data_IF_507856910788
#
_entry.id   IF_507856910788
#
_cell.length_a   1.000
_cell.length_b   1.000
_cell.length_c   1.000
_cell.angle_alpha   90.00
_cell.angle_beta   90.00
_cell.angle_gamma   90.00
#
_symmetry.space_group_name_H-M   'P 1'
#
loop_
_entity.id
_entity.type
_entity.pdbx_description
1 polymer ?
#
# COMPACT_ATOMS: atom_id res chain seq x y z
N UNK A 1 26.48 7.78 26.99
CA UNK A 1 25.01 7.49 28.08
C UNK A 1 23.80 8.19 27.59
N UNK A 2 23.10 7.21 26.92
CA UNK A 2 21.96 7.76 25.47
C UNK A 2 20.93 8.10 26.37
N UNK A 3 19.74 9.06 25.98
CA UNK A 3 18.61 8.50 25.82
C UNK A 3 17.82 7.51 26.87
N UNK A 4 18.35 6.49 26.48
CA UNK A 4 17.64 5.47 26.85
C UNK A 4 17.86 4.89 28.42
N UNK A 5 18.94 5.45 29.09
CA UNK A 5 19.36 5.10 30.13
C UNK A 5 18.49 6.19 31.31
N UNK A 6 18.39 7.34 30.81
CA UNK A 6 17.43 8.52 31.32
C UNK A 6 16.11 7.67 31.57
N UNK A 7 15.54 7.11 30.49
CA UNK A 7 14.19 6.99 30.86
C UNK A 7 14.13 5.78 31.13
N UNK A 8 14.83 5.22 31.98
CA UNK A 8 14.39 4.04 32.63
C UNK A 8 15.15 4.65 34.33
N UNK A 9 15.59 5.77 34.37
CA UNK A 9 15.67 6.36 35.59
C UNK A 9 14.20 7.31 36.28
N UNK A 10 13.77 7.77 35.15
CA UNK A 10 12.46 8.55 35.26
C UNK A 10 11.21 7.03 35.83
N UNK A 11 11.28 6.34 35.20
CA UNK A 11 10.59 5.06 35.23
C UNK A 11 10.62 4.71 36.91
N UNK A 12 11.60 4.04 37.46
CA UNK A 12 12.10 3.86 38.27
C UNK A 12 11.67 4.52 39.55
N UNK A 13 12.32 6.26 39.38
CA UNK A 13 11.63 7.17 40.18
C UNK A 13 9.65 7.26 40.38
N UNK A 14 9.10 6.82 39.21
CA UNK A 14 7.99 6.94 39.12
C UNK A 14 7.45 5.65 39.60
N UNK A 15 8.10 4.41 39.81
CA UNK A 15 7.96 2.93 40.84
C UNK A 15 7.69 2.98 41.97
N UNK A 16 9.34 4.15 42.57
CA UNK A 16 9.02 4.46 44.13
C UNK A 16 8.24 4.82 44.31
N UNK A 17 7.47 5.60 43.47
CA UNK A 17 5.70 6.24 44.11
C UNK A 17 4.62 5.62 44.80
N UNK A 18 5.04 4.21 44.43
CA UNK A 18 3.72 3.21 44.52
C UNK A 18 4.00 2.77 46.22
N UNK A 19 2.96 2.19 46.82
CA UNK A 19 3.32 1.79 48.34
C UNK A 19 2.45 0.40 48.14
N UNK A 20 3.78 -0.67 47.64
CA UNK A 20 3.93 -2.08 48.05
C UNK A 20 4.61 -2.73 46.96
N UNK A 21 4.86 -3.97 47.26
CA UNK A 21 5.59 -4.71 46.20
C UNK A 21 5.51 -4.58 45.04
N UNK A 22 6.70 -4.95 44.06
CA UNK A 22 6.26 -4.59 42.56
C UNK A 22 5.51 -5.65 42.20
N UNK A 23 5.12 -6.97 42.49
CA UNK A 23 3.82 -7.94 42.27
C UNK A 23 2.45 -7.21 42.67
N UNK A 24 2.23 -6.98 44.44
CA UNK A 24 1.20 -6.11 44.56
C UNK A 24 0.66 -5.21 43.35
N UNK A 25 1.24 -4.11 43.30
CA UNK A 25 1.19 -2.93 42.42
C UNK A 25 1.30 -3.35 41.03
N UNK A 26 2.03 -4.79 40.46
CA UNK A 26 1.39 -5.03 39.02
C UNK A 26 0.12 -5.86 39.06
N UNK A 27 -0.21 -6.53 40.31
CA UNK A 27 -1.52 -6.79 40.42
C UNK A 27 -3.04 -5.86 40.20
N UNK A 28 -3.03 -4.75 41.24
CA UNK A 28 -3.43 -3.57 41.40
C UNK A 28 -4.08 -3.04 39.76
N UNK A 29 -2.86 -3.06 39.28
CA UNK A 29 -2.81 -2.03 37.46
C UNK A 29 -3.32 -2.94 36.59
N UNK A 30 -3.06 -4.36 36.90
CA UNK A 30 -4.15 -4.93 36.06
C UNK A 30 -5.48 -5.13 36.61
N UNK A 31 -6.14 -5.01 37.55
CA UNK A 31 -7.31 -4.97 38.44
C UNK A 31 -7.89 -3.72 37.74
N UNK A 32 -7.48 -2.67 37.68
CA UNK A 32 -7.85 -1.42 37.38
C UNK A 32 -7.60 -1.11 35.97
N UNK A 33 -6.87 -1.46 35.09
CA UNK A 33 -7.00 -1.77 33.56
C UNK A 33 -7.95 -2.86 33.28
N UNK A 34 -8.55 -4.15 33.79
CA UNK A 34 -9.43 -5.12 33.67
C UNK A 34 -10.64 -4.36 33.65
N UNK A 35 -11.09 -3.29 34.88
CA UNK A 35 -12.46 -2.42 34.63
C UNK A 35 -12.69 -1.68 33.75
N UNK A 36 -11.58 -0.93 33.51
CA UNK A 36 -11.58 0.25 32.05
C UNK A 36 -11.91 -0.78 30.89
N UNK A 37 -10.84 -1.76 31.10
CA UNK A 37 -11.54 -3.23 29.59
C UNK A 37 -12.91 -3.45 29.59
N UNK A 38 -13.66 -3.89 30.76
CA UNK A 38 -15.03 -3.89 30.89
C UNK A 38 -15.79 -2.84 30.42
N UNK A 39 -15.55 -1.64 30.80
CA UNK A 39 -15.85 -0.60 30.37
C UNK A 39 -15.86 0.21 28.96
N UNK A 40 -15.38 -0.58 28.35
CA UNK A 40 -14.26 -0.13 26.86
C UNK A 40 -14.01 0.94 26.76
N UNK A 41 -12.92 1.44 27.74
CA UNK A 41 -12.28 2.97 27.86
C UNK A 41 -11.07 1.81 27.85
N UNK A 42 -10.68 1.40 26.43
CA UNK A 42 -9.32 0.80 25.80
C UNK A 42 -8.02 1.89 26.01
N UNK A 43 -8.09 2.65 25.99
CA UNK A 43 -7.48 3.67 25.84
C UNK A 43 -6.53 3.90 27.67
N UNK A 44 -7.22 4.53 28.40
CA UNK A 44 -7.03 4.29 29.82
C UNK A 44 -6.81 2.52 30.00
N UNK A 45 -7.50 1.56 29.69
CA UNK A 45 -7.23 0.43 29.93
C UNK A 45 -5.43 0.01 29.87
N UNK A 46 -4.97 0.13 28.55
CA UNK A 46 -3.33 0.39 27.97
C UNK A 46 -2.65 1.28 28.72
N UNK A 47 -3.01 2.19 29.42
CA UNK A 47 -2.17 2.87 30.23
C UNK A 47 -1.90 2.38 31.73
N UNK A 48 -3.13 1.93 32.46
CA UNK A 48 -2.76 0.96 33.24
C UNK A 48 -2.27 -0.19 33.59
N UNK A 49 -2.18 -1.26 32.38
CA UNK A 49 -1.32 -2.24 31.72
C UNK A 49 0.05 -1.62 31.94
N UNK A 50 0.21 -0.85 31.46
CA UNK A 50 1.42 -0.19 31.05
C UNK A 50 2.30 0.22 32.09
N UNK A 51 1.65 0.93 33.28
CA UNK A 51 2.09 1.09 34.61
C UNK A 51 2.65 0.33 35.21
N UNK A 52 2.08 -0.89 34.76
CA UNK A 52 2.31 -2.17 35.85
C UNK A 52 2.92 -2.95 34.77
N UNK A 53 3.13 -3.30 33.95
CA UNK A 53 4.33 -3.97 32.65
C UNK A 53 5.60 -2.81 33.07
N UNK A 54 6.00 -1.64 33.13
CA UNK A 54 6.84 -0.87 33.46
C UNK A 54 7.74 -1.22 34.98
N UNK A 55 6.80 -1.57 35.85
CA UNK A 55 7.41 -2.11 37.04
C UNK A 55 7.80 -4.04 37.01
N UNK A 56 7.01 -4.64 36.62
CA UNK A 56 7.59 -5.89 36.48
C UNK A 56 8.42 -6.00 35.81
N UNK A 57 8.64 -5.35 34.30
CA UNK A 57 9.65 -6.03 33.23
C UNK A 57 11.04 -4.88 33.67
N UNK A 58 10.91 -3.77 35.16
CA UNK A 58 12.20 -3.56 35.20
C UNK A 58 12.82 -4.50 36.41
N UNK A 59 12.21 -5.27 37.07
CA UNK A 59 13.03 -6.34 37.93
C UNK A 59 12.88 -7.33 37.17
N UNK A 60 12.83 -8.00 35.62
CA UNK A 60 12.98 -8.65 34.91
C UNK A 60 14.42 -8.23 34.38
N UNK A 61 14.88 -7.04 34.34
CA UNK A 61 15.69 -6.14 33.31
C UNK A 61 17.14 -6.61 34.27
N UNK A 62 16.51 -5.89 35.70
CA UNK A 62 17.35 -6.10 36.93
C UNK A 62 17.98 -7.67 37.10
N UNK A 63 17.08 -8.51 37.02
CA UNK A 63 17.61 -10.17 36.78
C UNK A 63 18.29 -10.96 35.82
N UNK A 64 18.18 -10.17 34.59
CA UNK A 64 18.54 -10.16 33.16
C UNK A 64 19.95 -9.83 33.46
N UNK A 65 20.59 -9.03 34.09
CA UNK A 65 21.83 -7.99 34.45
C UNK A 65 22.51 -9.12 35.87
N UNK A 66 22.19 -10.15 36.17
CA UNK A 66 22.64 -11.04 37.28
C UNK A 66 22.49 -10.19 38.52
N UNK A 67 21.90 -8.72 38.53
CA UNK A 67 21.28 -8.22 40.05
C UNK A 67 20.07 -8.97 40.91
N UNK A 68 20.36 -9.17 42.32
CA UNK A 68 19.00 -9.39 42.71
C UNK A 68 17.83 -8.38 43.27
N UNK A 69 16.72 -9.15 43.41
CA UNK A 69 15.45 -8.49 43.21
C UNK A 69 15.29 -9.19 44.46
N UNK A 70 14.09 -7.49 44.95
CA UNK A 70 13.58 -8.65 46.99
C UNK A 70 12.27 -7.60 46.72
N UNK A 71 11.42 -8.27 47.73
CA UNK A 71 10.00 -7.70 48.21
C UNK A 71 10.00 -7.26 49.32
N UNK A 72 8.92 -6.97 49.96
CA UNK A 72 8.93 -6.49 51.04
C UNK A 72 7.53 -7.85 51.93
N UNK A 73 7.98 -8.45 52.88
CA UNK A 73 7.21 -9.51 53.93
C UNK A 73 7.06 -9.09 55.21
N UNK A 74 5.84 -9.07 55.41
CA UNK A 74 5.16 -8.60 57.03
C UNK A 74 6.20 -9.71 57.69
N UNK A 75 6.90 -9.72 58.38
CA UNK A 75 7.48 -10.66 59.46
C UNK A 75 6.74 -10.25 60.52
N UNK A 76 6.28 -11.24 61.54
CA UNK A 76 6.26 -11.03 62.78
C UNK A 76 7.36 -11.18 63.81
N UNK A 77 7.85 -10.00 64.52
CA UNK A 77 8.83 -9.86 65.75
C UNK A 77 7.87 -10.02 66.89
N UNK A 78 7.87 -11.03 67.58
CA UNK A 78 7.95 -11.23 68.98
C UNK A 78 7.07 -12.37 69.30
N UNK A 79 6.86 -12.80 70.86
CA UNK A 79 6.13 -13.72 70.83
C UNK A 79 4.84 -13.68 71.38
N UNK A 80 3.42 -13.88 71.32
CA UNK A 80 2.39 -13.57 71.91
C UNK A 80 1.50 -12.69 71.12
N UNK A 81 0.05 -12.25 71.85
CA UNK A 81 -0.41 -10.99 71.69
C UNK A 81 0.21 -9.65 71.40
N UNK A 82 1.39 -9.52 71.44
CA UNK A 82 2.17 -7.98 71.88
C UNK A 82 2.79 -8.10 70.29
N UNK A 83 2.91 -9.47 69.26
CA UNK A 83 3.46 -9.42 68.42
C UNK A 83 3.50 -8.37 67.36
N UNK A 84 4.29 -7.52 67.42
CA UNK A 84 4.57 -6.44 66.08
C UNK A 84 4.67 -6.69 64.65
N UNK A 85 4.13 -6.28 63.57
CA UNK A 85 4.15 -7.03 61.85
C UNK A 85 5.07 -5.32 61.56
N UNK A 86 6.34 -6.33 60.85
CA UNK A 86 7.01 -5.15 60.54
C UNK A 86 7.73 -5.68 59.03
N UNK A 87 7.90 -4.80 58.38
CA UNK A 87 8.28 -4.82 57.00
C UNK A 87 9.80 -5.19 56.88
N UNK A 88 9.96 -6.57 55.94
CA UNK A 88 11.28 -7.07 55.87
C UNK A 88 11.69 -7.20 54.45
N UNK A 89 12.56 -6.99 54.09
CA UNK A 89 13.36 -6.78 53.11
C UNK A 89 13.64 -7.95 52.18
N UNK A 90 13.19 -9.34 51.57
CA UNK A 90 13.38 -10.90 51.72
C UNK A 90 13.56 -10.43 49.95
N UNK A 91 14.78 -11.27 49.62
CA UNK A 91 15.44 -11.55 48.48
C UNK A 91 14.23 -12.71 47.54
N UNK A 92 13.96 -11.91 46.43
CA UNK A 92 13.08 -12.62 45.39
C UNK A 92 13.63 -14.46 45.34
N UNK A 93 12.72 -15.49 45.71
CA UNK A 93 13.42 -16.61 45.48
C UNK A 93 12.29 -17.25 43.76
N UNK A 94 12.77 -18.26 43.66
CA UNK A 94 12.15 -18.63 42.09
C UNK A 94 10.79 -18.56 41.93
N UNK A 95 10.32 -18.65 43.34
CA UNK A 95 8.86 -19.22 43.19
C UNK A 95 7.91 -17.53 43.51
N UNK A 96 8.92 -16.58 43.59
CA UNK A 96 8.20 -15.09 43.69
C UNK A 96 8.56 -14.38 42.14
N UNK A 97 9.77 -15.05 41.46
CA UNK A 97 9.84 -14.83 40.51
C UNK A 97 9.08 -15.19 38.89
N UNK A 98 8.37 -16.68 39.57
CA UNK A 98 7.40 -17.00 38.84
C UNK A 98 5.89 -16.30 38.76
N UNK A 99 5.91 -16.34 39.69
CA UNK A 99 4.53 -15.13 39.85
C UNK A 99 4.86 -13.93 39.57
N UNK A 100 5.81 -13.06 39.62
CA UNK A 100 5.62 -11.82 39.25
C UNK A 100 5.62 -12.12 37.05
N UNK A 101 6.35 -12.68 36.93
CA UNK A 101 6.30 -13.27 35.58
C UNK A 101 5.23 -13.74 34.91
N UNK A 102 4.50 -14.51 35.92
CA UNK A 102 2.60 -14.89 35.68
C UNK A 102 1.73 -13.37 35.20
N UNK A 103 2.21 -12.43 36.61
CA UNK A 103 1.67 -11.54 36.34
C UNK A 103 1.78 -10.72 34.75
N UNK A 104 3.05 -10.58 34.36
CA UNK A 104 3.73 -9.53 33.55
C UNK A 104 2.77 -10.36 32.26
N UNK A 105 3.00 -11.52 32.49
CA UNK A 105 2.31 -12.20 30.89
C UNK A 105 1.50 -11.83 31.10
N UNK A 106 0.17 -11.57 32.18
CA UNK A 106 -1.10 -11.29 31.95
C UNK A 106 -0.80 -10.35 31.35
N UNK A 107 -0.37 -9.48 32.16
CA UNK A 107 0.24 -7.62 31.22
C UNK A 107 -0.26 -7.91 30.18
N UNK A 108 1.13 -7.84 29.48
CA UNK A 108 1.33 -7.84 28.03
C UNK A 108 0.37 -8.57 27.31
N UNK A 109 -0.17 -9.69 27.45
CA UNK A 109 -1.56 -10.59 26.96
C UNK A 109 -3.29 -9.89 26.71
N UNK A 110 -3.00 -8.56 28.32
CA UNK A 110 -4.17 -7.56 28.03
C UNK A 110 -4.07 -6.39 27.63
N UNK A 111 -2.86 -5.73 27.71
CA UNK A 111 -1.96 -4.85 26.61
C UNK A 111 -2.62 -4.98 25.08
N UNK A 112 -2.22 -6.06 24.56
CA UNK A 112 -2.59 -6.92 23.53
C UNK A 112 -3.75 -6.66 23.14
N UNK A 113 -4.79 -6.86 23.67
CA UNK A 113 -6.46 -7.16 23.56
C UNK A 113 -6.51 -5.91 23.68
N UNK A 114 -5.82 -4.37 24.14
CA UNK A 114 -6.37 -3.19 24.27
C UNK A 114 -6.07 -2.36 22.43
N UNK A 115 -4.49 -3.10 21.96
CA UNK A 115 -4.05 -2.76 20.99
C UNK A 115 -5.13 -2.90 20.14
N UNK A 116 -5.40 -4.53 20.20
CA UNK A 116 -6.14 -5.06 18.79
C UNK A 116 -7.81 -4.29 18.83
N UNK A 117 -8.00 -3.67 19.96
CA UNK A 117 -9.62 -2.70 19.69
C UNK A 117 -9.05 -1.52 19.36
N UNK A 118 -8.19 -1.10 19.73
CA UNK A 118 -7.08 0.28 19.23
C UNK A 118 -6.80 0.52 17.98
N UNK A 119 -7.45 -0.81 17.01
CA UNK A 119 -6.61 -0.44 15.92
C UNK A 119 -4.56 -0.51 15.84
N UNK A 120 -4.20 -0.49 17.25
CA UNK A 120 -2.63 -0.66 17.17
C UNK A 120 -2.11 -1.87 16.85
N UNK A 121 -2.57 -2.27 15.64
CA UNK A 121 -1.90 -3.88 15.66
C UNK A 121 -0.35 -4.30 15.69
N UNK A 122 0.51 -3.22 15.28
CA UNK A 122 2.04 -3.38 15.16
C UNK A 122 2.50 -4.11 17.03
N UNK A 123 1.93 -2.86 17.82
CA UNK A 123 2.27 -2.83 18.83
C UNK A 123 1.47 -4.24 19.75
N UNK A 124 0.32 -4.59 19.10
CA UNK A 124 -0.13 -5.88 19.45
C UNK A 124 0.27 -7.36 19.31
N UNK A 125 0.79 -7.25 18.18
CA UNK A 125 1.49 -8.56 17.98
C UNK A 125 3.09 -8.71 18.69
N UNK A 126 3.41 -7.17 19.07
CA UNK A 126 5.20 -7.13 19.50
C UNK A 126 4.96 -7.67 21.30
N UNK A 127 3.70 -6.98 21.61
CA UNK A 127 3.03 -7.45 23.43
C UNK A 127 3.09 -8.76 23.09
N UNK A 128 2.11 -9.51 22.27
CA UNK A 128 1.86 -10.94 21.85
C UNK A 128 3.51 -11.71 21.97
N UNK A 129 4.49 -11.18 21.50
CA UNK A 129 5.45 -11.66 21.32
C UNK A 129 6.51 -11.55 22.37
N UNK A 130 6.42 -10.56 23.36
CA UNK A 130 6.74 -10.85 24.98
C UNK A 130 6.25 -11.52 25.47
N UNK A 131 4.91 -11.44 25.52
CA UNK A 131 4.22 -12.56 26.39
C UNK A 131 4.39 -14.17 26.15
N UNK A 132 4.67 -14.65 24.78
CA UNK A 132 4.96 -15.65 24.14
C UNK A 132 6.59 -16.44 24.61
N UNK A 133 7.32 -15.02 25.20
CA UNK A 133 8.86 -15.20 25.31
C UNK A 133 8.82 -15.86 27.10
N UNK A 134 7.69 -15.22 27.53
CA UNK A 134 7.50 -15.83 29.28
C UNK A 134 6.65 -17.06 29.22
N UNK A 135 5.47 -17.29 28.68
CA UNK A 135 4.93 -18.02 28.06
C UNK A 135 4.42 -18.78 26.87
N UNK A 136 5.09 -19.78 26.39
CA UNK A 136 5.44 -19.92 25.00
C UNK A 136 3.55 -21.16 24.98
N UNK A 137 3.01 -21.18 25.64
CA UNK A 137 1.89 -22.10 25.70
C UNK A 137 0.26 -21.28 25.70
N UNK A 138 0.92 -19.68 25.76
CA UNK A 138 -0.51 -18.30 25.79
C UNK A 138 -1.07 -18.66 24.37
N UNK A 139 -2.05 -19.35 24.49
CA UNK A 139 -3.41 -19.63 23.15
C UNK A 139 -3.68 -17.99 22.85
N UNK A 140 -3.90 -17.28 24.01
CA UNK A 140 -4.47 -16.23 23.83
C UNK A 140 -4.30 -15.35 23.11
N UNK A 141 -2.16 -15.53 23.42
CA UNK A 141 -1.34 -14.42 23.02
C UNK A 141 -1.40 -14.79 21.15
N UNK A 142 -1.30 -16.25 20.73
CA UNK A 142 -1.28 -16.58 19.41
C UNK A 142 -3.00 -15.92 18.62
N UNK A 143 -3.72 -16.15 19.45
CA UNK A 143 -5.25 -15.95 18.91
C UNK A 143 -5.10 -14.28 18.51
N UNK A 144 -4.53 -13.86 19.12
CA UNK A 144 -4.38 -12.18 19.05
C UNK A 144 -3.17 -11.71 17.76
N UNK A 145 -2.25 -12.34 18.15
CA UNK A 145 -1.31 -12.19 16.96
C UNK A 145 -1.56 -12.13 15.89
N UNK A 146 -2.28 -13.53 15.58
CA UNK A 146 -2.68 -13.88 14.43
C UNK A 146 -3.95 -13.06 13.79
N UNK A 147 -4.82 -12.94 14.58
CA UNK A 147 -5.89 -11.57 14.39
C UNK A 147 -5.41 -10.26 14.22
N UNK A 148 -4.44 -9.89 14.86
CA UNK A 148 -3.54 -8.72 14.17
C UNK A 148 -2.90 -8.24 13.04
N UNK A 149 -1.88 -9.59 12.69
CA UNK A 149 -1.30 -9.77 11.92
C UNK A 149 -2.39 -10.17 10.41
N UNK A 150 -3.53 -10.75 10.47
CA UNK A 150 -4.52 -10.81 9.37
C UNK A 150 -5.15 -9.25 9.04
N UNK A 151 -4.99 -8.50 10.15
CA UNK A 151 -5.51 -6.93 9.56
C UNK A 151 -4.92 -6.17 8.74
N UNK A 152 -3.28 -6.35 8.77
CA UNK A 152 -2.30 -5.50 8.44
C UNK A 152 -2.23 -6.34 6.72
N UNK A 153 -2.77 -8.06 6.59
CA UNK A 153 -2.50 -8.53 5.60
C UNK A 153 -1.16 -8.83 5.32
N UNK A 154 -0.33 -9.35 6.50
CA UNK A 154 0.43 -10.10 6.76
C UNK A 154 0.15 -11.95 6.74
N UNK A 155 -0.36 -12.06 5.68
CA UNK A 155 -0.97 -13.84 5.88
C UNK A 155 -0.51 -14.76 6.11
N UNK A 156 0.85 -14.94 5.66
CA UNK A 156 1.82 -16.25 5.97
C UNK A 156 2.27 -15.96 7.69
N UNK A 157 2.25 -14.86 7.99
CA UNK A 157 3.08 -14.57 9.73
C UNK A 157 1.25 -14.95 10.39
N UNK A 158 0.59 -14.21 9.99
CA UNK A 158 -0.76 -14.78 11.08
C UNK A 158 -1.23 -16.18 10.81
N UNK A 159 -0.94 -17.04 9.81
CA UNK A 159 -0.81 -18.95 9.13
C UNK A 159 -0.38 -19.25 10.23
N UNK A 160 1.11 -18.84 10.32
CA UNK A 160 2.40 -19.57 11.10
C UNK A 160 1.86 -19.53 12.79
N UNK A 161 1.61 -17.95 13.07
CA UNK A 161 1.18 -17.68 14.87
C UNK A 161 -0.17 -18.55 14.65
N UNK A 162 -1.47 -18.91 13.81
CA UNK A 162 -2.18 -19.32 14.40
C UNK A 162 -2.02 -21.09 14.23
N UNK A 163 -0.91 -21.76 13.34
CA UNK A 163 -0.95 -23.02 13.84
C UNK A 163 0.11 -23.53 14.86
N UNK A 164 0.88 -22.40 14.76
CA UNK A 164 1.24 -22.77 16.19
C UNK A 164 0.76 -22.82 17.34
N UNK A 165 -0.36 -22.02 17.68
CA UNK A 165 -1.70 -21.79 18.25
C UNK A 165 -2.20 -23.18 18.37
N UNK A 166 -2.85 -23.87 17.12
CA UNK A 166 -3.70 -24.69 16.95
C UNK A 166 -2.83 -25.78 17.16
N UNK A 167 -1.30 -25.79 17.05
CA UNK A 167 -0.49 -27.23 17.87
C UNK A 167 -0.18 -27.67 19.10
N UNK A 168 -0.80 -26.62 19.80
CA UNK A 168 -0.75 -26.64 21.71
C UNK A 168 -2.22 -27.15 21.58
N UNK A 169 -3.66 -26.53 21.10
CA UNK A 169 -5.05 -26.64 21.47
C UNK A 169 -5.54 -26.56 20.04
N UNK A 170 -5.85 -28.32 19.56
CA UNK A 170 -5.88 -27.96 17.72
C UNK A 170 -7.32 -27.89 18.28
N UNK A 171 -8.41 -27.91 19.52
CA UNK A 171 -10.10 -27.89 19.33
C UNK A 171 -10.07 -26.54 19.85
N UNK A 172 -9.33 -25.33 19.65
CA UNK A 172 -9.76 -24.39 20.28
C UNK A 172 -10.63 -23.55 19.05
N UNK A 173 -11.64 -23.61 19.42
CA UNK A 173 -12.93 -22.49 18.41
C UNK A 173 -12.39 -21.41 17.84
N UNK A 174 -11.64 -20.35 19.09
CA UNK A 174 -11.43 -18.92 18.51
C UNK A 174 -10.25 -18.96 17.46
N UNK A 175 -9.20 -19.67 17.76
CA UNK A 175 -8.13 -19.91 16.99
C UNK A 175 -8.35 -20.65 15.20
N UNK A 176 -9.58 -22.05 15.46
CA UNK A 176 -9.81 -22.49 14.12
C UNK A 176 -10.64 -21.17 13.48
N UNK A 177 -11.37 -20.57 14.05
CA UNK A 177 -12.71 -19.10 13.49
C UNK A 177 -11.23 -18.40 12.41
N UNK A 178 -10.19 -17.99 13.40
CA UNK A 178 -8.54 -16.86 12.63
C UNK A 178 -8.30 -17.83 11.32
N UNK A 179 -8.05 -19.56 11.37
CA UNK A 179 -7.56 -19.68 10.42
C UNK A 179 -8.65 -20.12 9.32
N UNK A 180 -9.71 -20.21 9.41
CA UNK A 180 -10.70 -19.96 8.56
C UNK A 180 -10.68 -18.63 7.65
N UNK A 181 -10.69 -17.54 8.55
CA UNK A 181 -10.24 -16.40 7.97
C UNK A 181 -9.16 -15.89 7.39
N UNK A 182 -7.96 -16.63 7.42
CA UNK A 182 -6.63 -16.73 7.26
C UNK A 182 -6.92 -16.85 5.50
N UNK A 183 -7.17 -18.26 5.73
CA UNK A 183 -7.96 -19.12 4.05
C UNK A 183 -8.51 -18.13 3.42
N UNK A 184 -9.34 -17.75 3.49
CA UNK A 184 -10.22 -16.65 2.67
C UNK A 184 -9.91 -15.75 2.29
N UNK A 185 -8.74 -14.83 3.49
CA UNK A 185 -8.06 -13.36 2.74
C UNK A 185 -6.74 -14.23 1.83
N UNK A 186 -6.13 -15.35 2.10
CA UNK A 186 -4.90 -15.36 1.28
C UNK A 186 -5.66 -15.86 0.07
N UNK A 187 -6.70 -16.57 -0.19
CA UNK A 187 -7.28 -16.70 -1.73
C UNK A 187 -8.28 -15.31 -2.22
N UNK A 188 -8.42 -14.47 -1.29
CA UNK A 188 -8.75 -13.05 -2.07
C UNK A 188 -7.62 -12.47 -2.41
N UNK A 189 -6.31 -12.46 -1.99
CA UNK A 189 -4.98 -12.02 -2.09
C UNK A 189 -4.67 -12.61 -3.30
N UNK A 190 -4.47 -13.64 -3.36
CA UNK A 190 -4.08 -14.45 -4.93
C UNK A 190 -5.00 -14.39 -6.41
N UNK A 191 -6.18 -14.13 -5.62
CA UNK A 191 -7.83 -13.81 -6.69
C UNK A 191 -6.84 -12.58 -7.23
N UNK A 192 -6.99 -11.67 -6.58
CA UNK A 192 -6.24 -10.15 -6.88
C UNK A 192 -4.45 -10.29 -7.79
N UNK A 193 -3.82 -10.55 -6.89
CA UNK A 193 -2.88 -10.88 -7.51
C UNK A 193 -2.95 -11.26 -8.87
N UNK A 194 -3.84 -12.16 -9.49
CA UNK A 194 -3.89 -13.15 -10.28
C UNK A 194 -5.11 -12.43 -11.49
N UNK A 195 -5.46 -11.39 -11.17
CA UNK A 195 -6.48 -10.56 -11.90
C UNK A 195 -5.49 -8.99 -12.53
N UNK A 196 -4.52 -8.87 -11.53
CA UNK A 196 -3.86 -7.58 -12.07
C UNK A 196 -2.84 -8.54 -12.84
N UNK A 197 -2.42 -9.70 -12.79
CA UNK A 197 -1.31 -9.96 -13.50
C UNK A 197 -1.83 -10.08 -15.04
N UNK A 198 -3.22 -10.98 -15.17
CA UNK A 198 -4.30 -10.90 -16.16
C UNK A 198 -3.81 -9.91 -17.05
N UNK A 199 -4.23 -8.84 -16.55
CA UNK A 199 -4.58 -7.32 -16.82
C UNK A 199 -3.32 -6.86 -17.59
N UNK A 200 -2.01 -6.85 -16.50
CA UNK A 200 -0.95 -6.45 -17.25
C UNK A 200 -0.44 -7.28 -18.47
N UNK A 201 -0.38 -8.58 -18.58
CA UNK A 201 -0.07 -9.12 -19.49
C UNK A 201 -1.08 -9.46 -20.63
N UNK A 202 -2.37 -8.77 -20.48
CA UNK A 202 -3.15 -8.38 -21.82
C UNK A 202 -2.76 -7.04 -22.57
N UNK A 203 -2.04 -6.26 -21.47
CA UNK A 203 -1.96 -4.74 -21.69
C UNK A 203 -0.82 -4.80 -22.61
N UNK A 204 0.25 -5.49 -22.07
CA UNK A 204 1.63 -6.14 -22.51
C UNK A 204 1.39 -6.84 -24.27
N UNK A 205 0.22 -7.80 -24.22
CA UNK A 205 0.19 -8.34 -25.51
C UNK A 205 -0.23 -7.47 -26.79
N UNK A 206 -1.22 -6.34 -26.00
CA UNK A 206 -1.80 -5.14 -27.07
C UNK A 206 -0.84 -4.41 -27.38
N UNK A 207 0.34 -4.01 -26.79
CA UNK A 207 1.62 -3.02 -27.02
C UNK A 207 2.26 -3.65 -28.01
N UNK A 208 2.47 -5.38 -27.62
CA UNK A 208 3.52 -6.26 -28.79
C UNK A 208 2.28 -6.31 -30.45
N UNK A 209 1.58 -6.48 -30.25
CA UNK A 209 1.04 -6.44 -30.86
C UNK A 209 1.05 -4.97 -32.42
N UNK A 210 0.29 -4.14 -31.62
CA UNK A 210 0.26 -2.69 -32.09
C UNK A 210 1.56 -2.95 -32.77
N UNK A 211 3.13 -2.76 -31.99
CA UNK A 211 4.25 -2.23 -32.56
C UNK A 211 4.36 -3.58 -33.82
N UNK A 212 4.20 -4.93 -33.46
CA UNK A 212 4.57 -5.62 -34.58
C UNK A 212 3.54 -5.13 -35.58
N UNK A 213 2.31 -4.78 -35.71
CA UNK A 213 1.55 -4.45 -36.74
C UNK A 213 2.02 -2.82 -37.44
N UNK A 214 2.28 -1.77 -36.64
CA UNK A 214 3.25 -0.73 -37.21
C UNK A 214 4.22 -0.94 -38.07
N UNK A 215 5.32 -2.01 -37.49
CA UNK A 215 6.69 -2.39 -38.26
C UNK A 215 6.35 -3.01 -39.19
N UNK A 216 4.90 -4.00 -39.41
CA UNK A 216 4.68 -4.59 -40.66
C UNK A 216 4.34 -3.79 -41.58
N UNK A 217 3.92 -2.46 -41.31
CA UNK A 217 3.21 -1.59 -42.47
C UNK A 217 4.60 -0.80 -42.77
N UNK A 218 5.37 -0.41 -41.85
CA UNK A 218 6.73 0.32 -42.36
C UNK A 218 7.70 -0.14 -43.25
N UNK A 219 7.34 -1.31 -43.42
CA UNK A 219 8.68 -1.83 -43.84
C UNK A 219 7.92 -2.18 -45.93
N UNK A 220 6.66 -1.30 -46.05
CA UNK A 220 6.07 -1.80 -47.38
C UNK A 220 5.80 -3.57 -47.72
N UNK A 221 6.40 -4.24 -46.77
CA UNK A 221 5.95 -5.99 -46.97
C UNK A 221 4.48 -6.28 -46.39
N UNK A 222 3.67 -6.33 -46.92
CA UNK A 222 2.39 -7.10 -46.36
C UNK A 222 2.98 -8.42 -46.30
N UNK A 223 2.53 -8.94 -44.87
CA UNK A 223 3.15 -10.77 -44.53
C UNK A 223 2.54 -11.39 -45.76
N UNK A 224 3.56 -12.16 -47.07
CA UNK A 224 3.23 -13.03 -47.03
C UNK A 224 2.71 -14.11 -46.68
N UNK A 225 1.65 -14.78 -46.99
CA UNK A 225 0.98 -15.84 -45.78
C UNK A 225 1.15 -17.41 -46.43
N UNK A 226 2.18 -17.79 -46.15
CA UNK A 226 2.67 -19.20 -46.04
C UNK A 226 1.13 -19.92 -45.29
N UNK A 227 0.23 -20.10 -46.14
CA UNK A 227 -1.03 -21.13 -45.58
C UNK A 227 -0.80 -22.39 -45.11
N UNK A 228 -2.07 -23.05 -43.90
CA UNK A 228 -3.41 -22.67 -44.55
C UNK A 228 -4.56 -22.13 -43.32
N UNK A 229 -5.46 -21.63 -43.80
CA UNK A 229 -6.91 -21.11 -43.61
C UNK A 229 -6.82 -21.61 -41.82
N UNK A 230 -7.46 -20.55 -40.92
CA UNK A 230 -8.49 -20.44 -40.36
C UNK A 230 -8.78 -18.62 -40.60
N UNK A 231 -9.81 -19.16 -41.08
CA UNK A 231 -10.90 -17.62 -41.76
C UNK A 231 -11.36 -16.74 -40.24
N UNK A 232 -9.91 -15.75 -39.81
CA UNK A 232 -10.50 -15.09 -38.65
C UNK A 232 -10.92 -14.11 -39.45
N UNK A 233 -12.27 -13.54 -39.76
CA UNK A 233 -12.59 -11.95 -40.50
C UNK A 233 -12.76 -10.91 -39.71
N UNK A 234 -11.74 -10.46 -39.73
CA UNK A 234 -11.87 -8.88 -38.75
C UNK A 234 -10.12 -7.68 -38.79
N UNK A 235 -8.88 -8.56 -38.97
CA UNK A 235 -8.06 -7.37 -38.79
C UNK A 235 -7.29 -7.05 -39.39
N UNK A 236 -8.39 -6.21 -41.07
CA UNK A 236 -7.54 -5.98 -41.95
C UNK A 236 -7.25 -4.50 -42.27
N UNK A 237 -7.90 -3.75 -41.33
CA UNK A 237 -7.40 -2.13 -41.40
C UNK A 237 -7.21 -2.28 -39.56
N UNK A 238 -6.14 -1.33 -39.26
CA UNK A 238 -6.35 -0.49 -38.40
C UNK A 238 -6.84 1.05 -38.45
N UNK A 239 -7.53 1.08 -37.26
CA UNK A 239 -8.17 2.32 -36.50
C UNK A 239 -7.69 2.85 -35.52
N UNK A 240 -7.42 3.88 -35.29
CA UNK A 240 -6.89 4.98 -34.52
C UNK A 240 -6.96 6.14 -33.82
N UNK A 241 -7.84 5.92 -32.33
CA UNK A 241 -8.17 7.57 -31.92
C UNK A 241 -7.51 8.21 -32.55
N UNK A 242 -7.95 9.80 -33.27
CA UNK A 242 -7.55 10.96 -33.32
C UNK A 242 -7.80 12.15 -32.66
N UNK A 243 -6.63 13.19 -32.13
CA UNK A 243 -7.63 14.29 -31.42
C UNK A 243 -7.03 15.45 -32.94
N UNK A 244 -7.99 16.13 -33.34
CA UNK A 244 -7.19 17.61 -33.97
C UNK A 244 -7.81 18.77 -32.88
N UNK A 245 -6.04 19.18 -33.27
CA UNK A 245 -6.28 20.56 -32.28
C UNK A 245 -5.99 21.93 -33.04
N UNK A 246 -6.64 23.05 -32.72
CA UNK A 246 -6.58 24.11 -33.19
C UNK A 246 -6.01 25.45 -32.60
N UNK A 247 -4.93 25.01 -32.22
CA UNK A 247 -4.24 25.92 -31.41
C UNK A 247 -4.15 26.86 -31.35
N UNK A 248 -4.44 27.75 -32.35
CA UNK A 248 -4.43 29.59 -32.26
C UNK A 248 -6.00 29.64 -31.69
N UNK A 249 -7.06 28.91 -31.37
CA UNK A 249 -8.47 29.03 -30.78
C UNK A 249 -8.43 27.92 -29.28
N UNK A 250 -7.42 27.35 -28.95
CA UNK A 250 -7.57 26.59 -27.67
C UNK A 250 -8.64 25.54 -27.81
N UNK A 251 -9.04 25.03 -28.67
CA UNK A 251 -10.56 23.99 -29.33
C UNK A 251 -9.57 23.00 -29.79
N UNK A 252 -10.51 21.59 -29.25
CA UNK A 252 -10.18 20.22 -30.16
C UNK A 252 -11.24 19.35 -30.53
N UNK A 253 -11.24 18.68 -31.76
CA UNK A 253 -12.07 17.90 -32.32
C UNK A 253 -11.70 16.10 -31.68
N UNK A 254 -11.95 15.11 -31.67
CA UNK A 254 -12.01 14.00 -31.23
C UNK A 254 -12.65 12.68 -32.43
N UNK A 255 -11.61 12.62 -32.99
CA UNK A 255 -12.00 11.65 -33.70
C UNK A 255 -12.14 10.15 -32.79
N UNK A 256 -13.38 9.37 -32.79
CA UNK A 256 -12.95 7.99 -32.14
C UNK A 256 -12.15 6.65 -32.93
N UNK A 257 -12.39 6.71 -33.82
CA UNK A 257 -11.69 5.21 -35.00
C UNK A 257 -11.45 6.23 -36.52
N UNK A 258 -10.31 6.66 -36.68
CA UNK A 258 -9.79 7.27 -38.02
C UNK A 258 -9.10 5.83 -38.93
N UNK A 259 -9.60 5.29 -39.43
CA UNK A 259 -9.36 4.07 -40.17
C UNK A 259 -7.75 4.44 -40.97
N UNK A 260 -6.60 3.53 -40.82
CA UNK A 260 -5.18 3.60 -41.98
C UNK A 260 -5.79 4.11 -43.33
N UNK A 261 -6.88 3.61 -44.08
CA UNK A 261 -7.25 3.37 -45.33
C UNK A 261 -7.86 4.97 -46.08
N UNK A 262 -8.61 5.60 -44.59
CA UNK A 262 -8.96 7.06 -44.91
C UNK A 262 -8.37 8.16 -44.84
N UNK A 263 -8.52 9.37 -45.17
CA UNK A 263 -7.83 10.43 -45.76
C UNK A 263 -7.99 11.73 -44.67
N UNK A 264 -7.05 12.03 -44.15
CA UNK A 264 -7.72 13.40 -43.23
C UNK A 264 -8.59 14.43 -44.25
N UNK A 265 -8.40 14.62 -45.48
CA UNK A 265 -9.52 15.12 -46.27
C UNK A 265 -10.84 15.18 -45.87
N UNK A 266 -11.48 13.61 -45.74
CA UNK A 266 -12.61 12.84 -45.52
C UNK A 266 -12.97 13.45 -44.12
N UNK A 267 -12.28 13.46 -43.75
CA UNK A 267 -13.19 13.84 -41.68
C UNK A 267 -12.87 15.42 -41.76
N UNK A 268 -11.77 16.36 -42.67
CA UNK A 268 -11.74 17.66 -42.11
C UNK A 268 -13.01 18.21 -43.16
N UNK A 269 -14.07 17.13 -43.62
CA UNK A 269 -15.15 17.41 -45.24
C UNK A 269 -16.17 18.20 -44.10
N UNK A 270 -16.27 16.85 -42.93
CA UNK A 270 -17.52 17.10 -42.42
C UNK A 270 -17.72 17.53 -41.18
N UNK A 271 -16.03 18.15 -40.29
CA UNK A 271 -15.92 18.57 -39.42
C UNK A 271 -16.03 20.11 -39.59
N UNK A 272 -15.49 20.49 -40.88
CA UNK A 272 -15.15 22.09 -41.22
C UNK A 272 -16.39 22.29 -42.01
N UNK A 273 -17.12 23.58 -41.81
CA UNK A 273 -16.86 24.68 -41.18
C UNK A 273 -17.46 24.44 -39.55
N UNK A 274 -16.16 25.10 -38.43
CA UNK A 274 -16.51 24.32 -36.75
C UNK A 274 -17.50 25.75 -36.29
N UNK A 275 -18.31 25.80 -35.49
CA UNK A 275 -19.40 26.71 -34.89
C UNK A 275 -18.63 27.78 -34.56
N UNK A 276 -17.56 27.50 -33.87
CA UNK A 276 -16.97 28.77 -32.85
C UNK A 276 -16.29 29.72 -34.00
N UNK A 277 -15.84 28.92 -35.40
CA UNK A 277 -15.06 30.42 -36.32
C UNK A 277 -15.76 30.76 -36.88
N UNK A 278 -15.88 31.87 -36.30
CA UNK A 278 -17.02 33.19 -36.87
C UNK A 278 -16.30 33.86 -38.32
N UNK A 279 -14.85 33.95 -38.45
CA UNK A 279 -14.46 34.70 -39.30
C UNK A 279 -14.08 33.77 -40.45
N UNK A 280 -14.94 32.31 -40.13
CA UNK A 280 -14.26 31.44 -41.34
C UNK A 280 -12.91 31.00 -41.94
N UNK A 281 -11.92 30.93 -40.99
CA UNK A 281 -10.89 30.95 -41.47
C UNK A 281 -10.11 29.50 -41.63
N UNK A 282 -11.06 28.71 -40.90
CA UNK A 282 -10.93 27.14 -41.26
C UNK A 282 -12.06 26.12 -42.21
N UNK A 283 -11.95 26.72 -43.36
CA UNK A 283 -12.34 25.67 -44.59
C UNK A 283 -11.27 24.58 -45.13
N UNK A 284 -12.07 23.47 -45.62
CA UNK A 284 -10.98 22.16 -45.86
C UNK A 284 -9.98 22.65 -46.60
N UNK A 285 -10.09 23.27 -47.55
CA UNK A 285 -9.42 23.73 -48.59
C UNK A 285 -7.71 24.95 -47.80
N UNK A 286 -8.59 25.70 -46.87
CA UNK A 286 -7.99 27.00 -46.09
C UNK A 286 -7.13 26.63 -45.12
N UNK A 287 -7.09 25.20 -44.59
CA UNK A 287 -6.34 24.93 -43.73
C UNK A 287 -5.10 23.87 -43.99
N UNK A 288 -3.67 23.90 -43.20
CA UNK A 288 -3.02 23.13 -43.66
C UNK A 288 -2.42 22.35 -42.13
N UNK A 289 -2.76 20.98 -42.13
CA UNK A 289 -2.29 20.15 -40.91
C UNK A 289 -1.14 19.78 -40.91
N UNK A 290 -0.81 20.07 -39.15
CA UNK A 290 0.91 19.13 -39.19
C UNK A 290 0.51 18.24 -37.84
N UNK A 291 1.36 17.33 -37.67
CA UNK A 291 1.78 16.51 -36.65
C UNK A 291 3.46 16.58 -36.21
N UNK A 292 3.40 15.88 -34.90
CA UNK A 292 4.82 16.09 -34.38
C UNK A 292 5.28 14.46 -34.40
N UNK A 293 6.74 15.13 -34.71
CA UNK A 293 7.70 13.79 -35.01
C UNK A 293 8.02 13.36 -33.80
N UNK A 294 8.92 11.65 -33.49
CA UNK A 294 9.28 11.40 -32.78
C UNK A 294 10.65 12.16 -32.49
N UNK A 295 11.00 12.99 -32.93
CA UNK A 295 12.21 13.93 -32.53
C UNK A 295 11.72 15.15 -31.80
N UNK A 296 10.57 15.43 -31.74
CA UNK A 296 9.51 16.30 -31.42
C UNK A 296 9.90 17.76 -32.03
N UNK A 297 9.92 18.06 -33.34
CA UNK A 297 9.98 18.79 -34.00
C UNK A 297 8.16 18.73 -35.27
N UNK A 298 8.51 19.45 -35.98
CA UNK A 298 6.73 19.36 -36.81
C UNK A 298 6.56 19.15 -38.09
N UNK A 299 6.05 18.12 -39.04
CA UNK A 299 5.80 17.96 -40.19
C UNK A 299 4.74 18.01 -40.75
N UNK A 300 4.10 18.68 -42.16
CA UNK A 300 3.08 18.93 -42.78
C UNK A 300 2.35 17.88 -43.51
N UNK A 301 1.69 17.44 -43.24
CA UNK A 301 0.76 16.35 -43.80
C UNK A 301 -0.47 16.73 -44.60
N UNK A 302 -0.02 16.03 -45.83
CA UNK A 302 -0.83 16.05 -46.93
C UNK A 302 -2.44 15.80 -46.43
N UNK A 303 -3.48 16.61 -46.89
CA UNK A 303 -5.00 16.33 -46.46
C UNK A 303 -5.46 15.26 -47.28
N UNK A 304 -5.13 14.75 -48.40
CA UNK A 304 -5.33 13.66 -49.21
C UNK A 304 -4.59 12.19 -49.23
N UNK A 305 -3.63 12.78 -48.36
CA UNK A 305 -2.89 11.19 -47.98
C UNK A 305 -3.53 10.32 -46.94
N UNK A 306 -3.56 9.23 -47.35
CA UNK A 306 -4.00 8.02 -46.33
C UNK A 306 -3.56 8.15 -44.75
N UNK A 307 -4.07 7.69 -43.96
CA UNK A 307 -3.52 7.84 -42.60
C UNK A 307 -1.85 6.73 -42.41
N UNK A 308 -2.26 5.72 -43.29
CA UNK A 308 -1.23 4.68 -43.65
C UNK A 308 -0.01 4.93 -43.70
N UNK A 309 -0.26 6.17 -44.98
CA UNK A 309 0.64 6.51 -45.63
C UNK A 309 1.78 7.58 -44.79
N UNK A 310 1.04 8.63 -44.32
CA UNK A 310 1.28 9.40 -42.97
C UNK A 310 2.48 8.43 -42.36
N UNK A 311 1.75 7.46 -41.72
CA UNK A 311 2.36 7.13 -40.31
C UNK A 311 3.47 5.69 -41.03
N UNK A 312 3.56 5.39 -42.15
CA UNK A 312 4.45 4.97 -42.89
C UNK A 312 5.51 5.07 -43.18
N UNK A 313 6.29 6.83 -43.18
CA UNK A 313 6.60 7.47 -43.64
C UNK A 313 7.85 7.89 -42.20
N UNK A 314 7.66 6.80 -41.29
CA UNK A 314 9.09 6.83 -40.01
C UNK A 314 9.12 7.90 -39.25
N UNK A 315 8.56 9.38 -39.82
CA UNK A 315 8.54 10.78 -39.18
C UNK A 315 8.08 10.91 -37.85
N UNK A 316 6.43 10.54 -38.13
CA UNK A 316 5.19 10.77 -37.47
C UNK A 316 5.55 9.53 -36.41
N UNK A 317 5.26 9.64 -34.89
CA UNK A 317 5.05 9.25 -34.13
C UNK A 317 3.67 9.03 -33.43
N UNK A 318 2.72 8.06 -33.31
CA UNK A 318 1.55 7.43 -32.49
C UNK A 318 1.82 7.80 -30.77
N UNK A 319 2.00 8.94 -30.35
CA UNK A 319 1.62 8.94 -29.12
C UNK A 319 0.66 8.39 -28.18
N UNK A 320 1.03 7.89 -26.92
CA UNK A 320 0.33 7.64 -25.91
C UNK A 320 -0.92 6.53 -27.38
N UNK A 321 -0.88 5.99 -28.30
CA UNK A 321 -1.70 5.19 -29.29
C UNK A 321 -2.95 6.24 -29.85
N UNK A 322 -2.58 7.47 -29.35
CA UNK A 322 -3.41 8.78 -30.20
C UNK A 322 -2.99 9.16 -31.41
N UNK A 323 -3.46 9.58 -31.99
CA UNK A 323 -3.01 10.63 -33.52
C UNK A 323 -3.42 11.62 -33.41
N UNK A 324 -2.29 12.70 -32.88
CA UNK A 324 -2.45 13.83 -32.91
C UNK A 324 -2.27 14.76 -34.13
N UNK A 325 -3.06 15.81 -34.53
CA UNK A 325 -3.02 16.53 -36.00
C UNK A 325 -3.16 17.82 -35.17
N UNK A 326 -2.45 19.11 -35.63
CA UNK A 326 -2.78 20.43 -35.43
C UNK A 326 -3.22 20.86 -36.88
N UNK A 327 -4.57 21.57 -36.79
CA UNK A 327 -5.38 22.54 -38.03
C UNK A 327 -5.04 23.72 -37.84
N UNK A 328 -4.21 24.47 -38.70
CA UNK A 328 -4.16 25.82 -38.57
C UNK A 328 -4.23 26.38 -39.63
N UNK A 329 -4.97 27.70 -39.92
CA UNK A 329 -5.31 28.58 -41.10
C UNK A 329 -4.08 28.74 -41.71
N UNK A 330 -3.81 28.59 -42.79
CA UNK A 330 -2.77 28.58 -44.18
C UNK A 330 -2.26 30.35 -44.23
N UNK A 331 -2.84 31.08 -44.11
CA UNK A 331 -2.25 32.55 -43.60
C UNK A 331 -1.63 32.64 -42.30
N UNK A 332 -2.38 31.58 -41.86
CA UNK A 332 -1.29 31.93 -39.80
C UNK A 332 -0.46 31.24 -39.78
N UNK A 333 -0.50 30.21 -40.50
CA UNK A 333 0.87 28.81 -40.50
C UNK A 333 2.63 28.75 -40.04
N UNK A 334 2.64 30.14 -40.71
CA UNK A 334 4.06 30.46 -40.79
C UNK A 334 4.69 31.06 -39.28
N UNK A 335 3.60 31.49 -38.53
CA UNK A 335 3.29 32.40 -37.70
C UNK A 335 3.95 31.25 -36.47
N UNK A 336 2.67 30.45 -36.28
CA UNK A 336 2.25 29.88 -35.31
C UNK A 336 3.77 28.34 -35.08
N UNK A 337 4.13 28.51 -36.58
CA UNK A 337 5.32 27.41 -36.61
C UNK A 337 6.70 27.96 -35.79
N UNK A 338 6.77 29.04 -36.04
CA UNK A 338 7.76 29.38 -34.85
C UNK A 338 7.77 29.49 -33.63
N UNK A 339 6.45 29.95 -33.11
CA UNK A 339 5.96 29.88 -31.86
C UNK A 339 6.10 28.44 -31.13
N UNK A 340 5.54 27.32 -32.18
CA UNK A 340 5.95 26.28 -32.03
C UNK A 340 7.58 25.60 -31.12
N UNK A 341 8.08 25.95 -32.67
CA UNK A 341 9.46 25.39 -32.28
C UNK A 341 10.65 26.41 -30.93
N UNK A 342 9.72 27.45 -30.95
CA UNK A 342 10.47 28.02 -29.51
C UNK A 342 9.54 27.62 -27.93
N UNK A 343 8.51 27.30 -28.11
CA UNK A 343 7.89 26.72 -27.16
C UNK A 343 9.11 25.43 -26.43
N UNK A 344 8.89 24.42 -27.83
CA UNK A 344 9.43 23.32 -27.90
C UNK A 344 11.27 22.99 -27.55
N UNK A 345 11.78 24.58 -27.67
CA UNK A 345 12.89 24.18 -27.69
C UNK A 345 13.16 24.47 -25.77
N UNK A 346 12.14 25.16 -25.62
CA UNK A 346 11.95 25.87 -23.56
C UNK A 346 12.09 24.56 -23.32
N UNK A 347 10.54 23.63 -23.65
CA UNK A 347 10.61 22.15 -22.78
C UNK A 347 11.81 21.61 -22.42
N UNK A 348 12.46 21.14 -23.91
CA UNK A 348 13.57 20.51 -24.13
C UNK A 348 15.13 20.67 -23.21
N UNK A 349 14.65 22.46 -23.09
CA UNK A 349 16.39 22.84 -21.52
C UNK A 349 15.67 23.02 -20.33
N UNK A 350 14.55 22.14 -20.29
CA UNK A 350 14.15 22.24 -18.36
C UNK A 350 13.96 21.20 -18.21
N UNK A 351 14.57 20.16 -18.62
CA UNK A 351 14.34 18.30 -18.54
C UNK A 351 15.65 17.86 -18.35
#
# INVERSE_FOLDING_TARGET
MTELEENDDVAALQALAYEGTARENGEEFKERGNECFKARMYADAKEFYTKGIDILALEERRRAKGEKTFHTEKARSGEGDDAEERDVEVEDDDDEVARQRAVLESLYVNRAACHLELGNYRSCWTDCGLALRLNPRNLKAYYRSARALLKVGRIAEADDACARGLALDGDNKPLRAVAQDIVKAAEQADAKTRREAERKAKERRREMLLKAALAARASGRAPRPSRPRWRTRGWRSLSFPAVLLYPLRLESDFIKAFNETERLADHLAYILPVPWDDKGEYSPDGVECYMETAKGGLVKVGKKATLLKILSGGTVEVVDGIVRVYIVPAAKAKGWIEEFKIKKAAEKGSS
#
